data_IF_670780354697
#
_entry.id   IF_670780354697
#
_cell.length_a   1.000
_cell.length_b   1.000
_cell.length_c   1.000
_cell.angle_alpha   90.00
_cell.angle_beta   90.00
_cell.angle_gamma   90.00
#
_symmetry.space_group_name_H-M   'P 1'
#
loop_
_entity.id
_entity.type
_entity.pdbx_description
1 polymer ?
#
# COMPACT_ATOMS: atom_id res chain seq x y z
N UNK A 1 32.62 -2.16 12.10
CA UNK A 1 33.85 -3.53 11.97
C UNK A 1 32.49 -4.90 11.95
N UNK A 2 31.80 -4.92 10.91
CA UNK A 2 30.74 -6.02 10.90
C UNK A 2 31.27 -7.60 11.50
N UNK A 3 30.70 -8.05 12.70
CA UNK A 3 30.93 -9.08 13.38
C UNK A 3 30.67 -9.94 12.59
N UNK A 4 31.13 -11.23 12.10
CA UNK A 4 30.83 -12.21 11.44
C UNK A 4 30.57 -13.18 12.28
N UNK A 5 29.29 -13.11 12.10
CA UNK A 5 28.10 -14.02 12.98
C UNK A 5 27.00 -14.84 11.77
N UNK A 6 27.87 -16.15 11.07
CA UNK A 6 27.56 -16.45 10.19
C UNK A 6 26.27 -17.70 10.82
N UNK A 7 25.29 -16.75 11.46
CA UNK A 7 24.08 -18.18 11.30
C UNK A 7 23.43 -18.15 10.12
N UNK A 8 23.19 -19.47 9.80
CA UNK A 8 21.83 -19.73 8.71
C UNK A 8 20.98 -19.03 9.00
N UNK A 9 20.39 -18.02 8.64
CA UNK A 9 19.05 -17.76 8.44
C UNK A 9 18.14 -18.51 7.56
N UNK A 10 17.48 -19.62 8.01
CA UNK A 10 16.23 -20.08 7.50
C UNK A 10 15.60 -19.03 6.99
N UNK A 11 15.11 -17.98 5.69
CA UNK A 11 13.73 -17.35 6.09
C UNK A 11 12.68 -17.83 6.49
N UNK A 12 12.40 -17.42 7.24
CA UNK A 12 10.88 -17.24 7.86
C UNK A 12 9.79 -17.39 6.85
N UNK A 13 8.87 -18.72 6.56
CA UNK A 13 8.01 -18.22 5.63
C UNK A 13 7.03 -17.39 5.51
N UNK A 14 7.08 -17.03 4.11
CA UNK A 14 6.03 -15.54 4.05
C UNK A 14 4.82 -16.02 4.37
N UNK A 15 4.45 -14.68 5.34
CA UNK A 15 3.10 -14.56 6.11
C UNK A 15 2.07 -13.96 6.19
N UNK A 16 2.70 -12.92 5.11
CA UNK A 16 1.84 -11.40 4.70
C UNK A 16 1.86 -11.66 3.22
N UNK A 17 0.67 -11.32 2.92
CA UNK A 17 -0.33 -11.44 1.77
C UNK A 17 -0.85 -9.92 1.33
N UNK A 18 -0.57 -9.46 0.56
CA UNK A 18 -1.43 -8.20 -0.52
C UNK A 18 -2.32 -8.50 -1.62
N UNK A 19 -2.82 -8.18 -1.46
CA UNK A 19 -4.51 -8.20 -2.88
C UNK A 19 -4.78 -7.01 -3.06
N UNK A 20 -5.06 -6.94 -4.19
CA UNK A 20 -6.09 -5.63 -4.99
C UNK A 20 -7.42 -6.05 -6.30
N UNK A 21 -6.82 -7.22 -6.64
CA UNK A 21 -7.56 -7.92 -7.58
C UNK A 21 -8.36 -9.16 -7.28
N UNK A 22 -8.99 -9.70 -8.33
CA UNK A 22 -9.63 -11.08 -7.99
C UNK A 22 -9.27 -12.24 -7.03
N UNK A 23 -9.98 -12.03 -6.09
CA UNK A 23 -9.96 -13.61 -4.30
C UNK A 23 -9.90 -14.72 -4.81
N UNK A 24 -10.56 -15.29 -5.82
CA UNK A 24 -11.17 -16.12 -5.33
C UNK A 24 -9.70 -17.46 -5.59
N UNK A 25 -9.00 -17.06 -6.49
CA UNK A 25 -8.21 -18.67 -6.40
C UNK A 25 -7.12 -18.03 -4.96
N UNK A 26 -7.06 -16.78 -4.88
CA UNK A 26 -5.84 -16.72 -3.67
C UNK A 26 -6.53 -17.51 -2.46
N UNK A 27 -7.88 -17.11 -2.60
CA UNK A 27 -9.17 -18.12 -1.41
C UNK A 27 -8.81 -19.56 -1.36
N UNK A 28 -8.83 -19.80 -2.80
CA UNK A 28 -8.68 -21.43 -2.87
C UNK A 28 -6.63 -21.86 -2.40
N UNK A 29 -6.13 -20.72 -2.78
CA UNK A 29 -4.57 -21.35 -2.67
C UNK A 29 -4.47 -21.17 -1.03
N UNK A 30 -4.97 -20.63 -0.66
CA UNK A 30 -5.35 -20.30 1.38
C UNK A 30 -6.02 -21.40 1.73
N UNK A 31 -7.04 -21.78 1.52
CA UNK A 31 -7.83 -23.08 2.09
C UNK A 31 -6.93 -23.83 1.78
N UNK A 32 -6.31 -24.43 0.37
CA UNK A 32 -5.29 -25.48 0.22
C UNK A 32 -3.98 -25.68 1.14
N UNK A 33 -3.45 -24.47 0.96
CA UNK A 33 -2.10 -24.39 2.16
C UNK A 33 -2.35 -24.66 3.29
N UNK A 34 -3.96 -24.21 3.79
CA UNK A 34 -3.80 -24.80 5.67
C UNK A 34 -4.40 -26.23 5.77
N UNK A 35 -5.28 -26.83 4.48
CA UNK A 35 -5.57 -28.27 4.51
C UNK A 35 -4.36 -29.21 3.97
N UNK A 36 -3.45 -28.74 3.81
CA UNK A 36 -2.02 -29.06 3.78
C UNK A 36 -1.08 -29.33 4.67
N UNK A 37 -1.43 -28.34 5.74
CA UNK A 37 -0.69 -27.82 6.62
C UNK A 37 0.93 -27.34 6.55
N UNK A 38 0.41 -26.62 5.64
CA UNK A 38 2.05 -25.97 5.25
C UNK A 38 1.49 -24.47 6.15
N UNK A 39 0.48 -24.14 6.70
CA UNK A 39 0.19 -23.03 7.24
C UNK A 39 -0.90 -23.75 8.71
N UNK A 40 -0.14 -23.91 10.12
CA UNK A 40 -0.90 -24.25 10.75
C UNK A 40 -2.21 -24.34 11.36
N UNK A 41 -2.84 -22.56 10.96
CA UNK A 41 -3.60 -22.23 10.60
C UNK A 41 -3.89 -20.71 9.63
N UNK A 42 -4.95 -20.12 9.60
CA UNK A 42 -5.61 -18.96 8.97
C UNK A 42 -4.66 -17.65 10.11
N UNK A 43 -4.37 -18.12 11.09
CA UNK A 43 -4.62 -17.30 11.98
C UNK A 43 -2.71 -16.85 12.27
N UNK A 44 -1.96 -17.57 11.48
CA UNK A 44 -0.58 -17.57 11.08
C UNK A 44 -0.35 -16.77 10.10
N UNK A 45 -1.36 -15.79 9.16
CA UNK A 45 -1.41 -15.65 7.90
C UNK A 45 -1.93 -13.79 8.03
N UNK A 46 -1.12 -13.56 7.62
CA UNK A 46 -1.86 -11.77 7.49
C UNK A 46 -1.91 -11.46 6.45
N UNK A 47 -3.55 -11.05 6.17
CA UNK A 47 -4.49 -10.80 4.59
C UNK A 47 -4.74 -9.48 4.65
N UNK A 48 -4.16 -8.39 3.86
CA UNK A 48 -4.68 -7.51 3.58
C UNK A 48 -4.99 -7.37 2.07
N UNK A 49 -6.49 -6.84 2.34
CA UNK A 49 -7.05 -6.06 0.40
C UNK A 49 -7.06 -4.62 0.91
N UNK A 50 -7.72 -4.14 0.01
CA UNK A 50 -8.38 -2.62 -0.31
C UNK A 50 -9.65 -2.55 -0.97
N UNK A 51 -10.29 -1.38 -0.28
CA UNK A 51 -11.46 -0.46 -1.03
C UNK A 51 -11.03 0.12 -2.56
N UNK A 52 -11.90 -0.33 -3.13
CA UNK A 52 -11.68 -0.17 -4.87
C UNK A 52 -12.18 1.57 -4.52
N UNK A 53 -11.82 2.43 -5.89
CA UNK A 53 -12.08 3.63 -5.92
C UNK A 53 -14.03 3.90 -6.26
N UNK A 54 -15.00 2.67 -6.97
CA UNK A 54 -16.11 2.72 -6.98
C UNK A 54 -16.41 2.09 -5.68
N UNK A 55 -16.05 1.29 -4.72
CA UNK A 55 -16.93 1.06 -3.45
C UNK A 55 -16.58 2.36 -2.48
N UNK A 56 -15.76 3.05 -2.77
CA UNK A 56 -15.02 4.06 -2.02
C UNK A 56 -16.12 5.45 -1.58
N UNK A 57 -17.48 4.85 -1.22
CA UNK A 57 -18.41 5.90 -0.90
C UNK A 57 -19.29 5.52 0.21
N UNK A 58 -20.19 6.49 0.93
CA UNK A 58 -21.10 5.55 2.26
C UNK A 58 -22.02 5.00 1.48
N UNK A 59 -22.33 3.85 2.66
CA UNK A 59 -23.03 2.67 2.15
C UNK A 59 -22.88 1.49 1.11
N UNK A 60 -21.63 1.56 0.91
CA UNK A 60 -20.87 0.65 -0.36
C UNK A 60 -19.56 -0.18 0.65
N UNK A 61 -18.79 0.69 1.54
CA UNK A 61 -17.73 0.14 2.30
C UNK A 61 -17.75 -1.51 2.73
N UNK A 62 -19.04 -1.59 4.16
CA UNK A 62 -18.90 -2.58 4.40
C UNK A 62 -19.54 -3.88 3.29
N UNK A 63 -20.37 -3.53 2.39
CA UNK A 63 -20.90 -4.57 1.01
C UNK A 63 -19.15 -4.52 0.89
N UNK A 64 -18.71 -3.93 0.54
CA UNK A 64 -17.37 -4.55 -0.30
C UNK A 64 -16.53 -4.92 0.26
N UNK A 65 -15.76 -5.06 1.53
CA UNK A 65 -14.92 -5.98 2.57
C UNK A 65 -15.73 -7.57 2.26
N UNK A 66 -17.32 -7.48 2.97
CA UNK A 66 -17.99 -8.69 2.48
C UNK A 66 -17.89 -9.34 1.27
N UNK A 67 -18.12 -8.91 0.27
CA UNK A 67 -18.06 -9.20 -0.69
C UNK A 67 -16.02 -10.04 -0.96
N UNK A 68 -15.18 -9.40 -0.71
CA UNK A 68 -14.34 -9.31 -0.63
C UNK A 68 -13.86 -10.89 0.66
N UNK A 69 -13.71 -10.59 1.32
CA UNK A 69 -13.88 -11.55 2.07
C UNK A 69 -14.46 -13.25 1.68
N UNK A 70 -16.29 -12.99 0.95
CA UNK A 70 -16.83 -14.10 0.60
C UNK A 70 -15.87 -14.97 -0.43
N UNK A 71 -15.27 -14.23 -1.61
CA UNK A 71 -14.15 -14.37 -2.34
C UNK A 71 -13.20 -15.44 -1.73
N UNK A 72 -12.55 -14.88 -1.29
CA UNK A 72 -11.03 -14.74 -0.65
C UNK A 72 -11.04 -16.30 0.55
N UNK A 73 -12.71 -16.52 0.62
CA UNK A 73 -13.27 -18.03 1.90
C UNK A 73 -12.69 -17.67 3.43
N UNK A 74 -12.58 -16.12 3.54
CA UNK A 74 -12.33 -15.87 5.22
C UNK A 74 -13.34 -15.36 5.64
N UNK A 75 -13.30 -15.42 7.10
CA UNK A 75 -14.21 -14.55 7.93
C UNK A 75 -13.70 -12.90 8.47
N UNK A 76 -12.20 -12.58 8.54
CA UNK A 76 -11.90 -11.27 8.55
C UNK A 76 -10.70 -11.37 7.67
N UNK A 77 -9.96 -9.75 7.08
CA UNK A 77 -8.65 -9.28 6.77
C UNK A 77 -7.94 -8.83 7.67
N UNK A 78 -6.52 -8.88 7.86
CA UNK A 78 -6.04 -8.13 9.15
C UNK A 78 -5.82 -6.90 8.73
N UNK A 79 -5.60 -6.42 7.59
CA UNK A 79 -5.91 -5.42 7.32
C UNK A 79 -6.34 -4.80 6.25
N UNK A 80 -7.41 -3.87 6.17
CA UNK A 80 -8.11 -3.35 4.98
C UNK A 80 -7.58 -1.49 4.92
N UNK A 81 -7.67 -1.39 3.82
CA UNK A 81 -7.13 0.09 3.35
C UNK A 81 -8.00 0.47 2.18
N UNK A 82 -8.42 1.77 2.44
CA UNK A 82 -8.59 2.74 1.49
C UNK A 82 -7.48 2.62 0.08
N UNK A 83 -7.86 2.64 -0.99
CA UNK A 83 -6.83 2.29 -2.27
C UNK A 83 -5.93 2.98 -2.35
N UNK A 84 -7.13 4.85 -2.96
CA UNK A 84 -6.92 5.88 -3.33
C UNK A 84 -7.50 6.49 -2.68
N UNK A 85 -7.26 7.94 -2.58
CA UNK A 85 -8.04 9.33 -1.98
C UNK A 85 -8.69 9.65 -3.19
N UNK A 86 -9.54 8.75 -4.14
CA UNK A 86 -10.46 8.70 -5.23
C UNK A 86 -11.70 8.25 -5.06
N UNK A 87 -13.07 8.40 -5.42
CA UNK A 87 -13.88 7.79 -5.61
C UNK A 87 -13.80 8.14 -7.09
N UNK A 88 -15.04 6.91 -7.42
CA UNK A 88 -15.79 6.45 -9.10
C UNK A 88 -16.87 6.48 -8.68
N UNK A 89 -17.69 6.17 -9.83
CA UNK A 89 -19.10 5.95 -10.47
C UNK A 89 -19.67 4.60 -9.69
N UNK A 90 -20.36 4.06 -8.63
CA UNK A 90 -20.67 3.17 -8.50
C UNK A 90 -20.93 2.01 -9.38
N UNK A 91 -20.18 0.83 -9.12
CA UNK A 91 -20.63 -0.51 -10.02
C UNK A 91 -19.95 -0.63 -11.21
N UNK A 92 -18.99 0.34 -11.46
CA UNK A 92 -18.23 0.03 -12.49
C UNK A 92 -17.22 -0.03 -12.56
N UNK A 93 -16.78 -1.56 -12.49
CA UNK A 93 -15.33 -2.11 -12.26
C UNK A 93 -14.32 -2.07 -13.31
N UNK A 94 -14.61 -1.10 -14.02
CA UNK A 94 -13.75 -0.92 -15.02
C UNK A 94 -12.08 -0.02 -14.71
N UNK A 95 -10.81 -0.13 -15.31
CA UNK A 95 -9.29 -0.07 -15.01
C UNK A 95 -8.92 -0.32 -16.14
N UNK A 96 -8.30 1.09 -16.39
CA UNK A 96 -8.51 2.80 -16.42
C UNK A 96 -9.83 3.21 -15.86
N UNK A 97 -10.30 3.87 -15.39
CA UNK A 97 -11.61 4.68 -14.60
C UNK A 97 -11.81 5.28 -15.98
N UNK A 98 -13.16 5.80 -16.02
CA UNK A 98 -13.41 6.68 -17.74
C UNK A 98 -13.10 7.98 -16.62
N UNK A 99 -13.08 8.97 -17.49
CA UNK A 99 -12.65 10.49 -16.95
C UNK A 99 -13.59 10.77 -16.65
N UNK A 100 -15.29 10.62 -17.31
CA UNK A 100 -16.58 11.34 -16.31
C UNK A 100 -17.10 10.83 -15.90
N UNK A 101 -16.05 9.15 -15.32
CA UNK A 101 -16.64 8.39 -13.86
C UNK A 101 -16.13 8.61 -12.32
N UNK A 102 -15.08 9.96 -12.46
CA UNK A 102 -14.43 10.52 -11.70
C UNK A 102 -15.09 10.96 -10.60
N UNK A 103 -15.35 10.58 -9.29
CA UNK A 103 -16.13 11.27 -8.39
C UNK A 103 -15.35 12.14 -7.21
N UNK A 104 -15.88 12.84 -6.27
CA UNK A 104 -15.04 13.56 -4.94
C UNK A 104 -15.19 12.86 -4.20
N UNK A 105 -14.49 12.06 -2.91
CA UNK A 105 -14.29 11.00 -1.72
C UNK A 105 -14.98 12.06 -0.98
N UNK A 106 -16.09 11.21 -0.72
CA UNK A 106 -16.67 11.70 0.95
C UNK A 106 -15.74 10.95 2.14
N UNK A 107 -13.88 11.74 2.61
CA UNK A 107 -13.48 11.26 3.25
C UNK A 107 -14.32 10.70 5.08
N UNK A 108 -15.41 11.51 4.97
CA UNK A 108 -16.14 11.09 6.75
C UNK A 108 -16.55 9.94 6.09
N UNK A 109 -18.18 9.93 5.08
CA UNK A 109 -18.87 8.71 5.06
C UNK A 109 -17.82 7.53 5.15
N UNK A 110 -16.61 7.53 4.26
CA UNK A 110 -16.02 6.57 3.86
C UNK A 110 -15.36 6.01 4.93
N UNK A 111 -14.40 6.78 5.61
CA UNK A 111 -13.65 6.61 7.07
C UNK A 111 -14.76 5.81 8.12
N UNK A 112 -15.79 6.16 8.35
CA UNK A 112 -17.09 6.00 9.20
C UNK A 112 -17.06 4.40 8.84
N UNK A 113 -17.44 4.06 7.87
CA UNK A 113 -17.64 2.78 7.09
C UNK A 113 -16.14 1.94 7.54
N UNK A 114 -15.24 2.50 7.15
CA UNK A 114 -13.90 1.53 7.66
C UNK A 114 -13.95 1.11 9.26
N UNK A 115 -14.44 2.49 10.29
CA UNK A 115 -14.36 1.99 11.32
C UNK A 115 -15.01 1.01 11.90
N UNK A 116 -16.35 1.03 11.06
CA UNK A 116 -17.65 -0.08 11.36
C UNK A 116 -17.11 -1.58 10.47
N UNK A 117 -16.41 -1.78 9.89
CA UNK A 117 -15.70 -3.02 9.52
C UNK A 117 -15.02 -3.39 10.48
N UNK A 118 -14.25 -2.95 11.08
CA UNK A 118 -13.01 -3.01 12.49
C UNK A 118 -14.01 -3.42 13.36
N UNK A 119 -15.07 -2.34 14.30
CA UNK A 119 -15.98 -2.50 14.96
C UNK A 119 -16.84 -4.15 14.69
N UNK A 120 -17.20 -4.18 13.87
CA UNK A 120 -18.04 -5.59 13.30
C UNK A 120 -16.87 -6.88 13.49
N UNK A 121 -15.62 -6.90 13.28
CA UNK A 121 -15.02 -7.61 13.32
C UNK A 121 -14.73 -8.18 11.85
N UNK A 122 -14.71 -7.10 10.77
CA UNK A 122 -14.56 -7.50 9.07
C UNK A 122 -13.03 -7.52 8.79
N UNK A 123 -12.80 -6.47 9.73
CA UNK A 123 -11.57 -6.00 9.39
C UNK A 123 -10.21 -5.78 10.97
N UNK A 124 -8.96 -6.58 11.31
CA UNK A 124 -8.34 -6.38 12.04
C UNK A 124 -8.31 -4.96 12.35
N UNK A 125 -7.10 -4.86 11.53
CA UNK A 125 -6.90 -3.17 11.50
C UNK A 125 -7.25 -2.31 9.81
N UNK A 126 -7.16 -1.17 10.00
CA UNK A 126 -7.58 -0.29 8.74
C UNK A 126 -7.10 0.78 8.84
N UNK A 127 -6.59 1.28 7.48
CA UNK A 127 -5.64 1.88 6.76
C UNK A 127 -5.91 2.90 5.97
N UNK A 128 -4.63 3.21 4.91
CA UNK A 128 -5.10 4.21 3.82
C UNK A 128 -4.01 3.87 3.25
N UNK A 129 -3.88 4.26 1.74
CA UNK A 129 -2.62 3.74 0.52
C UNK A 129 -3.11 5.13 0.19
N UNK A 130 -1.41 5.55 -0.15
CA UNK A 130 -1.60 7.01 -1.07
C UNK A 130 -2.44 8.08 -0.58
N UNK A 131 -2.03 7.98 0.60
CA UNK A 131 -2.55 9.51 1.07
C UNK A 131 -0.92 10.48 1.48
N UNK A 132 -1.21 11.56 0.92
CA UNK A 132 -0.21 12.78 1.58
C UNK A 132 -0.25 12.82 2.56
N UNK A 133 0.69 13.60 3.33
CA UNK A 133 0.62 13.83 4.86
C UNK A 133 -0.77 15.20 4.71
N UNK A 134 -1.17 15.89 4.15
CA UNK A 134 -1.92 17.01 4.17
C UNK A 134 -3.64 15.95 4.18
N UNK A 135 -3.42 15.08 3.34
CA UNK A 135 -5.27 13.93 3.26
C UNK A 135 -4.95 13.19 4.24
N UNK A 136 -4.04 12.98 4.95
CA UNK A 136 -3.78 11.82 6.25
C UNK A 136 -3.96 12.64 6.98
N UNK A 137 -3.74 13.78 7.79
CA UNK A 137 -3.78 14.51 8.75
C UNK A 137 -5.66 14.90 8.51
N UNK A 138 -6.17 15.26 7.57
CA UNK A 138 -7.55 15.02 7.22
C UNK A 138 -8.31 13.90 7.66
N UNK A 139 -7.97 12.73 7.28
CA UNK A 139 -8.33 11.43 7.73
C UNK A 139 -8.08 12.13 9.73
N UNK A 140 -6.58 11.63 9.94
CA UNK A 140 -7.02 11.76 11.50
C UNK A 140 -7.61 13.00 12.40
N UNK A 141 -8.43 14.18 11.72
CA UNK A 141 -9.34 15.20 11.95
C UNK A 141 -10.91 14.17 12.65
N UNK A 142 -10.91 13.63 11.62
CA UNK A 142 -12.32 13.18 11.59
C UNK A 142 -12.60 11.65 12.04
N UNK A 143 -11.34 10.95 12.14
CA UNK A 143 -11.08 9.41 12.77
C UNK A 143 -11.52 9.23 14.31
N UNK A 144 -12.43 8.80 14.50
CA UNK A 144 -12.50 8.10 16.44
C UNK A 144 -11.90 6.73 16.42
N UNK A 145 -11.19 5.73 15.39
CA UNK A 145 -10.57 4.53 15.25
C UNK A 145 -9.22 5.28 14.10
N UNK A 146 -7.98 6.12 14.78
CA UNK A 146 -6.71 6.04 13.52
C UNK A 146 -6.71 5.41 12.64
N UNK A 147 -5.83 5.64 11.80
CA UNK A 147 -5.29 4.66 10.65
C UNK A 147 -4.06 4.08 11.47
N UNK A 148 -4.01 2.86 11.10
CA UNK A 148 -2.82 1.52 11.59
C UNK A 148 -1.74 1.81 10.35
N UNK A 149 -1.94 1.95 9.42
CA UNK A 149 -0.91 2.24 8.30
C UNK A 149 -1.30 3.45 7.61
N UNK A 150 -0.56 3.72 6.89
CA UNK A 150 -0.22 4.38 5.57
C UNK A 150 0.57 3.67 4.51
N UNK A 151 0.03 3.34 3.33
CA UNK A 151 0.97 1.88 2.75
C UNK A 151 1.06 3.15 0.71
N UNK A 152 2.53 3.06 0.67
CA UNK A 152 2.88 4.40 0.04
C UNK A 152 3.86 3.61 -1.23
N UNK A 153 4.36 4.13 -2.05
CA UNK A 153 5.25 4.07 -3.03
C UNK A 153 6.76 4.46 -2.35
N UNK A 154 7.65 3.98 -2.08
CA UNK A 154 8.93 4.59 -1.82
C UNK A 154 9.46 5.39 -2.45
N UNK A 155 9.89 6.90 -2.14
CA UNK A 155 10.16 7.31 -2.77
C UNK A 155 10.73 8.83 -1.85
N UNK A 156 11.58 9.07 -2.38
CA UNK A 156 12.87 9.48 -1.40
C UNK A 156 12.49 11.10 -0.99
N UNK A 157 11.24 12.10 -1.95
CA UNK A 157 9.72 12.82 -1.10
C UNK A 157 9.28 12.38 0.13
N UNK A 158 9.67 11.28 0.15
CA UNK A 158 8.61 10.77 1.49
C UNK A 158 9.05 11.10 3.09
N UNK A 159 10.04 11.88 3.58
CA UNK A 159 10.46 12.25 4.66
C UNK A 159 9.46 12.74 5.85
N UNK A 160 8.61 13.88 4.66
CA UNK A 160 7.64 14.48 5.53
C UNK A 160 6.78 13.52 6.20
N UNK A 161 5.90 12.70 4.93
CA UNK A 161 5.07 11.49 5.48
C UNK A 161 5.60 10.52 6.59
N UNK A 162 6.60 10.04 6.63
CA UNK A 162 7.45 8.78 7.32
C UNK A 162 7.30 9.68 8.62
N UNK A 163 8.02 11.19 8.91
CA UNK A 163 8.14 11.95 10.51
C UNK A 163 6.69 11.84 10.80
N UNK A 164 5.72 12.24 9.75
CA UNK A 164 4.18 11.91 10.26
C UNK A 164 3.69 11.09 10.67
N UNK A 165 3.54 10.41 9.95
CA UNK A 165 3.36 8.49 10.02
C UNK A 165 4.02 8.20 11.61
N UNK A 166 5.46 8.34 11.87
CA UNK A 166 6.12 7.90 13.04
C UNK A 166 5.56 8.97 13.87
N UNK A 167 5.35 9.97 14.09
CA UNK A 167 4.90 10.92 15.32
C UNK A 167 3.59 10.80 15.53
N UNK A 168 2.68 9.99 14.67
CA UNK A 168 1.01 9.52 14.82
C UNK A 168 0.70 7.82 15.34
N UNK A 169 2.20 7.40 15.21
CA UNK A 169 2.11 5.90 15.57
C UNK A 169 1.48 4.78 14.43
N UNK A 170 1.49 5.69 13.03
CA UNK A 170 0.90 4.78 11.51
C UNK A 170 2.20 3.77 11.20
N UNK A 171 1.89 2.63 10.77
CA UNK A 171 3.10 2.04 10.26
C UNK A 171 3.12 2.80 8.85
N UNK A 172 4.05 2.49 8.24
CA UNK A 172 4.26 3.03 7.02
C UNK A 172 4.66 1.43 5.90
N UNK A 173 3.98 1.28 5.28
CA UNK A 173 4.47 0.25 3.86
C UNK A 173 4.35 0.56 2.79
N UNK A 174 6.05 0.51 2.49
CA UNK A 174 6.40 0.58 1.00
C UNK A 174 5.80 -0.35 -0.25
N UNK A 175 5.03 -0.05 -0.93
CA UNK A 175 4.91 -1.25 -1.85
C UNK A 175 5.87 -0.61 -3.52
N UNK A 176 5.69 -1.97 -4.26
CA UNK A 176 6.54 -1.38 -5.35
C UNK A 176 7.89 -1.31 -5.53
N UNK A 177 8.83 -2.09 -4.03
CA UNK A 177 9.86 -1.51 -3.52
C UNK A 177 11.26 -2.24 -4.62
N UNK A 178 10.48 -2.68 -5.82
CA UNK A 178 11.42 -3.15 -6.88
C UNK A 178 11.14 -2.37 -8.22
N UNK A 179 10.35 -1.17 -7.92
CA UNK A 179 9.93 -0.25 -9.39
C UNK A 179 8.62 -1.14 -10.27
N UNK A 180 8.11 -2.30 -9.81
CA UNK A 180 6.88 -2.94 -10.73
C UNK A 180 8.00 -3.13 -11.88
N UNK A 181 8.59 -3.63 -12.93
CA UNK A 181 9.33 -3.42 -13.85
C UNK A 181 8.21 -3.81 -14.65
N UNK A 182 7.52 -4.87 -14.52
CA UNK A 182 6.63 -5.13 -15.70
C UNK A 182 5.30 -4.82 -15.74
N UNK A 183 5.20 -3.95 -14.46
CA UNK A 183 3.52 -3.63 -14.92
C UNK A 183 3.62 -1.74 -15.64
N UNK A 184 2.51 -1.55 -16.42
CA UNK A 184 2.30 -0.62 -17.70
C UNK A 184 2.97 1.18 -16.41
N UNK A 185 2.39 0.58 -15.29
CA UNK A 185 2.61 2.04 -14.53
C UNK A 185 4.43 1.89 -13.32
N UNK A 186 5.37 0.81 -13.81
CA UNK A 186 6.28 0.43 -13.85
C UNK A 186 7.73 1.42 -14.07
N UNK A 187 8.62 1.45 -13.25
CA UNK A 187 9.65 2.20 -13.62
C UNK A 187 11.38 1.40 -13.29
N UNK A 188 11.92 1.51 -14.21
CA UNK A 188 13.19 0.95 -14.17
C UNK A 188 14.17 1.44 -13.47
N UNK A 189 13.90 2.66 -13.01
CA UNK A 189 14.64 3.90 -12.20
C UNK A 189 15.08 3.41 -11.17
N UNK A 190 14.50 2.46 -10.12
CA UNK A 190 14.85 2.18 -9.30
C UNK A 190 16.45 0.96 -8.92
N UNK A 191 16.10 0.20 -10.55
CA UNK A 191 16.86 -1.21 -10.43
C UNK A 191 17.85 -0.41 -11.31
N UNK A 192 17.66 0.41 -12.22
CA UNK A 192 19.19 0.87 -13.17
C UNK A 192 20.21 1.67 -12.57
N UNK A 193 19.44 2.15 -11.27
CA UNK A 193 20.06 3.50 -10.29
C UNK A 193 21.65 3.01 -10.09
N UNK A 194 22.64 3.51 -10.64
CA UNK A 194 23.79 3.56 -10.15
C UNK A 194 24.72 3.14 -8.94
N UNK A 195 24.34 4.27 -7.90
CA UNK A 195 23.99 3.94 -6.23
C UNK A 195 23.53 2.83 -5.95
N UNK A 196 22.60 2.06 -6.27
CA UNK A 196 22.17 0.42 -6.07
C UNK A 196 22.93 -0.02 -6.06
N UNK A 197 23.41 -0.28 -8.04
CA UNK A 197 24.85 -1.19 -8.53
C UNK A 197 25.87 -0.91 -7.46
N UNK A 198 26.43 0.00 -7.21
CA UNK A 198 27.65 0.36 -6.34
C UNK A 198 27.63 -0.72 -4.83
N UNK A 199 26.20 -0.42 -4.58
CA UNK A 199 25.73 -0.52 -3.04
C UNK A 199 26.30 -2.14 -3.12
N UNK A 200 24.93 -2.89 -4.22
CA UNK A 200 24.65 -3.94 -4.44
C UNK A 200 26.52 -4.76 -4.68
N UNK A 201 27.33 -4.17 -5.50
CA UNK A 201 28.24 -4.96 -5.85
C UNK A 201 29.17 -4.73 -4.28
N UNK A 202 29.70 -3.34 -3.72
CA UNK A 202 29.67 -3.30 -2.38
C UNK A 202 29.49 -4.44 -1.43
N UNK A 203 28.18 -4.76 -1.30
CA UNK A 203 27.59 -5.80 -0.54
C UNK A 203 27.74 -7.23 -0.95
N UNK A 204 27.71 -7.26 -1.77
CA UNK A 204 27.73 -8.47 -2.99
C UNK A 204 26.56 -9.28 -2.85
N UNK A 205 26.13 -8.09 -3.00
CA UNK A 205 24.32 -8.51 -3.08
C UNK A 205 23.53 -7.77 -4.71
N UNK A 206 22.19 -8.48 -4.44
CA UNK A 206 21.38 -8.18 -5.76
C UNK A 206 20.88 -6.52 -5.68
N UNK A 207 20.64 -5.83 -6.36
CA UNK A 207 20.39 -4.47 -6.87
C UNK A 207 18.43 -4.35 -5.92
N UNK A 208 17.80 -5.64 -6.21
CA UNK A 208 16.79 -6.43 -5.81
C UNK A 208 16.80 -5.93 -3.86
N UNK A 209 17.95 -6.98 -3.42
CA UNK A 209 17.93 -7.41 -2.07
C UNK A 209 18.61 -6.06 -1.50
N UNK A 210 19.17 -5.16 -2.01
CA UNK A 210 19.51 -4.14 -1.67
C UNK A 210 18.62 -2.92 -1.76
N UNK A 211 17.76 -2.81 -2.49
CA UNK A 211 16.24 -1.79 -2.77
C UNK A 211 15.36 -2.64 -1.47
N UNK A 212 15.38 -3.86 -1.08
CA UNK A 212 14.76 -4.18 -0.27
C UNK A 212 14.61 -3.87 1.22
N UNK A 213 16.48 -4.37 1.17
CA UNK A 213 16.69 -3.77 2.54
C UNK A 213 17.09 -2.31 2.97
N UNK A 214 16.87 -1.51 1.94
CA UNK A 214 16.64 0.01 2.27
C UNK A 214 15.21 0.17 3.00
N UNK A 215 14.35 -0.30 2.33
CA UNK A 215 13.10 -0.16 2.30
C UNK A 215 12.70 -0.71 3.40
N UNK A 216 13.40 -1.53 3.87
CA UNK A 216 13.40 -2.61 5.25
C UNK A 216 13.82 -1.80 6.84
N UNK A 217 14.89 -0.96 6.53
CA UNK A 217 15.82 -0.58 7.39
C UNK A 217 15.64 1.13 7.62
N UNK A 218 15.33 2.42 6.00
CA UNK A 218 15.55 3.15 6.72
C UNK A 218 16.92 3.51 7.26
N UNK A 219 17.90 2.62 6.34
CA UNK A 219 19.33 2.57 7.00
C UNK A 219 20.59 4.36 6.99
N UNK A 220 21.71 4.08 7.19
CA UNK A 220 22.38 5.40 7.04
C UNK A 220 22.54 5.63 5.66
N UNK A 221 22.44 4.73 4.25
CA UNK A 221 22.71 5.00 3.27
C UNK A 221 21.62 5.88 2.56
N UNK A 222 20.56 5.85 3.27
CA UNK A 222 19.02 6.94 2.69
C UNK A 222 19.37 8.24 2.29
N UNK A 223 20.47 8.53 3.01
CA UNK A 223 21.02 10.18 2.94
C UNK A 223 21.51 10.03 1.06
N UNK A 224 22.71 9.20 1.06
CA UNK A 224 23.30 8.87 -0.69
C UNK A 224 22.30 9.14 -1.45
N UNK A 225 21.65 7.46 -1.09
CA UNK A 225 20.35 6.93 -2.59
C UNK A 225 19.70 8.26 -2.47
N UNK A 226 19.01 8.54 -0.87
CA UNK A 226 18.01 10.10 -1.20
C UNK A 226 18.91 11.30 -2.57
N UNK A 227 20.21 11.21 -2.34
CA UNK A 227 20.82 12.66 -3.07
C UNK A 227 20.66 12.49 -4.58
N UNK A 228 20.94 10.86 -5.13
CA UNK A 228 20.91 10.64 -6.40
C UNK A 228 19.58 9.73 -7.21
N UNK A 229 18.94 9.51 -6.22
CA UNK A 229 17.37 8.76 -6.87
C UNK A 229 16.89 9.99 -6.56
N UNK A 230 15.77 10.44 -8.33
CA UNK A 230 15.33 11.35 -8.20
C UNK A 230 14.28 11.52 -7.07
N UNK A 231 13.74 12.40 -6.68
CA UNK A 231 13.20 12.57 -5.31
C UNK A 231 11.60 12.76 -6.21
N UNK A 232 11.03 12.41 -6.71
CA UNK A 232 9.65 12.69 -7.33
C UNK A 232 9.05 11.11 -7.24
N UNK A 233 7.42 11.33 -7.55
CA UNK A 233 6.68 10.03 -7.59
C UNK A 233 7.12 8.92 -8.39
N UNK A 234 7.33 8.24 -8.48
CA UNK A 234 7.75 6.92 -9.29
C UNK A 234 5.93 6.59 -9.68
N UNK A 235 4.63 6.19 -8.95
CA UNK A 235 3.69 6.11 -9.56
C UNK A 235 3.40 7.87 -9.58
N UNK A 236 2.80 8.55 -10.20
CA UNK A 236 2.20 9.87 -9.82
C UNK A 236 0.71 9.74 -9.74
N UNK A 237 0.11 8.87 -9.96
CA UNK A 237 -1.49 8.61 -9.99
C UNK A 237 -2.25 9.01 -11.40
N UNK A 238 -1.57 9.58 -11.82
CA UNK A 238 -2.01 9.99 -13.55
C UNK A 238 -3.19 9.40 -13.97
N UNK A 239 -3.47 7.84 -13.40
CA UNK A 239 -4.87 7.49 -14.06
C UNK A 239 -5.59 7.66 -13.63
N UNK A 240 -5.34 8.69 -12.04
CA UNK A 240 -6.54 8.77 -11.56
C UNK A 240 -6.83 10.45 -11.49
N UNK A 241 -6.08 11.22 -12.55
CA UNK A 241 -5.95 12.91 -12.61
C UNK A 241 -7.00 13.03 -14.34
N UNK A 242 -8.18 13.98 -14.18
CA UNK A 242 -8.21 14.21 -14.95
C UNK A 242 -8.93 15.86 -14.94
N UNK A 243 -8.90 16.69 -16.02
CA UNK A 243 -9.66 17.99 -15.98
C UNK A 243 -11.16 18.26 -15.60
N UNK A 244 -11.71 17.12 -15.68
CA UNK A 244 -13.03 17.01 -15.92
C UNK A 244 -13.32 16.24 -14.16
N UNK A 245 -12.08 15.35 -13.81
CA UNK A 245 -12.25 14.86 -12.30
C UNK A 245 -12.22 15.91 -11.31
N UNK A 246 -12.27 15.56 -10.10
CA UNK A 246 -11.68 15.92 -8.46
C UNK A 246 -10.26 16.75 -8.28
N UNK A 247 -9.63 15.71 -9.06
CA UNK A 247 -8.03 15.97 -9.09
C UNK A 247 -7.34 16.16 -10.78
N UNK A 248 -6.98 17.91 -10.40
CA UNK A 248 -6.99 18.13 -11.68
C UNK A 248 -5.20 17.93 -12.38
N UNK A 249 -4.15 17.64 -11.01
CA UNK A 249 -2.63 17.40 -11.20
C UNK A 249 -2.25 16.94 -10.70
N UNK A 250 -0.91 16.38 -10.53
CA UNK A 250 -0.12 16.07 -9.64
C UNK A 250 -0.01 16.63 -8.89
N UNK A 251 -0.10 17.87 -8.89
CA UNK A 251 0.07 18.93 -7.47
C UNK A 251 -1.09 18.72 -6.36
N UNK A 252 -2.03 18.61 -6.71
CA UNK A 252 -3.61 18.29 -6.25
C UNK A 252 -3.22 16.85 -5.41
N UNK A 253 -3.29 16.04 -6.41
CA UNK A 253 -3.05 14.77 -6.29
C UNK A 253 -2.37 14.51 -4.98
N UNK A 254 -1.14 15.05 -4.73
CA UNK A 254 -0.15 14.74 -3.92
C UNK A 254 -0.13 16.06 -2.83
N UNK A 255 -0.95 17.38 -3.26
CA UNK A 255 -0.79 18.27 -1.91
C UNK A 255 0.50 19.10 -1.71
N UNK A 256 1.29 18.50 -3.09
CA UNK A 256 2.64 19.66 -3.78
C UNK A 256 3.68 18.85 -3.41
N UNK A 257 3.52 17.32 -2.60
CA UNK A 257 4.47 16.56 -2.70
C UNK A 257 4.93 15.97 -3.51
N UNK A 258 5.05 16.15 -4.62
CA UNK A 258 5.54 15.22 -5.88
C UNK A 258 7.01 15.25 -5.86
#
# INVERSE_FOLDING_TARGET
MWSKDNKSTRLSPLRHISKVSDGESLGEALAEAVSLGLVGSRSELFITSKLWCTDAHGGLVVPAIQRSLKKLKLDYLDLYLIHWPVSSKPGKYKFPIEEDDFLPMDYTAVWSELEECKRLGLAKCIGVSNFSCKKLQHILSIATIPPSVNQVKPTCSLLNIHHLCKSKGIALIAYSVLGSRVAFWGSHKIMESNILKEIAEAKGKTVAQVSMRWAYEGGEETHRISAEIPQCRTVGGEVYISEKGPIKSLDEMWDGEI
#
